data_IF_249523957587
#
_entry.id   IF_249523957587
#
_cell.length_a   1.000
_cell.length_b   1.000
_cell.length_c   1.000
_cell.angle_alpha   90.00
_cell.angle_beta   90.00
_cell.angle_gamma   90.00
#
_symmetry.space_group_name_H-M   'P 1'
#
loop_
_entity.id
_entity.type
_entity.pdbx_description
1 polymer ?
#
# COMPACT_ATOMS: atom_id res chain seq x y z
N UNK A 1 12.59 -20.97 19.08
CA UNK A 1 13.48 -20.65 18.78
C UNK A 1 13.12 -19.42 17.64
N UNK A 2 12.46 -19.31 16.72
CA UNK A 2 12.33 -18.37 15.66
C UNK A 2 11.50 -17.17 16.85
N UNK A 3 9.82 -17.42 17.55
CA UNK A 3 9.67 -16.36 17.91
C UNK A 3 10.54 -15.75 19.05
N UNK A 4 11.64 -16.59 19.66
CA UNK A 4 13.00 -16.01 20.93
C UNK A 4 13.65 -14.99 20.16
N UNK A 5 14.47 -15.92 19.08
CA UNK A 5 15.34 -14.60 17.95
C UNK A 5 14.39 -13.54 17.57
N UNK A 6 13.05 -13.15 17.30
CA UNK A 6 12.24 -12.18 16.77
C UNK A 6 12.34 -11.03 18.25
N UNK A 7 12.33 -11.28 19.53
CA UNK A 7 12.05 -11.15 20.86
C UNK A 7 13.74 -10.27 20.93
N UNK A 8 14.88 -10.93 20.38
CA UNK A 8 15.73 -11.06 21.06
C UNK A 8 16.82 -10.37 19.75
N UNK A 9 16.72 -10.44 18.86
CA UNK A 9 16.95 -9.88 17.72
C UNK A 9 16.12 -9.74 16.52
N UNK A 10 15.12 -8.86 16.47
CA UNK A 10 14.68 -8.77 15.29
C UNK A 10 15.18 -8.45 13.99
N UNK A 11 16.51 -7.74 13.89
CA UNK A 11 17.22 -7.35 12.48
C UNK A 11 17.60 -8.95 12.21
N UNK A 12 17.87 -9.85 12.90
CA UNK A 12 18.84 -10.67 12.38
C UNK A 12 17.47 -12.16 12.18
N UNK A 13 16.57 -11.94 12.83
CA UNK A 13 14.92 -12.43 12.54
C UNK A 13 14.67 -11.91 11.31
N UNK A 14 14.52 -10.46 10.97
CA UNK A 14 13.96 -10.13 9.31
C UNK A 14 15.01 -10.98 8.19
N UNK A 15 16.19 -10.83 8.52
CA UNK A 15 17.17 -11.15 7.51
C UNK A 15 16.93 -12.90 7.57
N UNK A 16 16.72 -13.73 8.46
CA UNK A 16 16.82 -14.66 8.60
C UNK A 16 15.12 -15.57 7.60
N UNK A 17 14.40 -14.68 7.62
CA UNK A 17 13.22 -15.40 6.88
C UNK A 17 13.01 -14.39 5.31
N UNK A 18 13.96 -13.19 5.12
CA UNK A 18 13.92 -12.66 4.05
C UNK A 18 14.76 -13.98 3.32
N UNK A 19 15.49 -14.49 3.96
CA UNK A 19 16.81 -15.29 3.05
C UNK A 19 16.20 -16.95 3.11
N UNK A 20 15.01 -17.42 3.85
CA UNK A 20 14.37 -18.50 3.75
C UNK A 20 15.02 -19.00 4.43
N UNK A 21 15.81 -19.12 5.46
CA UNK A 21 16.81 -19.94 5.93
C UNK A 21 16.58 -20.71 7.35
N UNK A 22 15.13 -20.85 7.26
CA UNK A 22 14.14 -21.55 8.40
C UNK A 22 13.38 -22.71 8.16
N UNK A 23 14.47 -23.29 9.48
CA UNK A 23 13.85 -25.12 9.08
C UNK A 23 12.36 -24.82 9.23
N UNK A 24 12.37 -26.04 8.77
CA UNK A 24 10.51 -26.12 8.17
C UNK A 24 10.28 -26.70 9.73
N UNK A 25 10.75 -27.29 10.59
CA UNK A 25 10.12 -27.69 12.15
C UNK A 25 10.11 -26.05 12.71
N UNK A 26 10.40 -24.78 12.37
CA UNK A 26 10.14 -23.69 13.33
C UNK A 26 9.29 -23.10 12.39
N UNK A 27 8.83 -23.30 11.03
CA UNK A 27 7.68 -22.23 10.26
C UNK A 27 6.42 -22.41 10.87
N UNK A 28 5.81 -23.14 11.58
CA UNK A 28 4.83 -22.52 12.47
C UNK A 28 4.53 -21.67 13.40
N UNK A 29 5.73 -20.97 13.71
CA UNK A 29 6.14 -20.19 14.87
C UNK A 29 5.80 -19.12 13.70
N UNK A 30 5.48 -18.99 13.22
CA UNK A 30 5.32 -17.57 12.40
C UNK A 30 3.92 -17.26 11.99
N UNK A 31 2.93 -18.16 12.23
CA UNK A 31 1.67 -18.27 12.88
C UNK A 31 1.54 -17.54 14.39
N UNK A 32 2.17 -18.31 15.31
CA UNK A 32 2.41 -18.12 16.46
C UNK A 32 2.43 -15.79 16.29
N UNK A 33 3.59 -15.87 15.96
CA UNK A 33 4.07 -14.37 16.22
C UNK A 33 3.08 -13.32 15.25
N UNK A 34 2.52 -14.07 14.31
CA UNK A 34 1.30 -12.95 13.45
C UNK A 34 0.37 -12.47 14.56
N UNK A 35 -0.07 -13.83 15.71
CA UNK A 35 -1.15 -13.81 16.50
C UNK A 35 -0.70 -12.79 17.74
N UNK A 36 0.44 -12.99 17.77
CA UNK A 36 1.31 -12.42 19.00
C UNK A 36 1.44 -10.94 18.94
N UNK A 37 1.80 -10.50 17.65
CA UNK A 37 2.09 -9.40 16.96
C UNK A 37 1.53 -8.53 16.15
N UNK A 38 -0.26 -8.58 15.98
CA UNK A 38 -0.77 -8.11 14.86
C UNK A 38 -1.02 -7.25 14.52
N UNK A 39 -0.10 -5.71 15.40
CA UNK A 39 -0.14 -4.34 14.63
C UNK A 39 1.50 -4.20 14.09
N UNK A 40 2.18 -5.27 13.79
CA UNK A 40 3.61 -5.21 13.44
C UNK A 40 3.72 -5.41 11.99
N UNK A 41 3.21 -4.68 11.32
CA UNK A 41 3.43 -4.30 9.36
C UNK A 41 4.70 -5.00 9.30
N UNK A 42 5.85 -4.25 9.27
CA UNK A 42 7.38 -5.06 9.22
C UNK A 42 7.02 -6.58 9.18
N UNK A 43 7.04 -6.84 10.50
CA UNK A 43 6.51 -8.80 10.80
C UNK A 43 5.50 -9.32 9.88
N UNK A 44 4.53 -8.77 9.75
CA UNK A 44 3.49 -9.15 8.98
C UNK A 44 3.84 -9.62 7.70
N UNK A 45 4.37 -8.05 6.95
CA UNK A 45 4.99 -8.27 5.25
C UNK A 45 5.91 -8.89 5.21
N UNK A 46 7.07 -9.07 6.37
CA UNK A 46 7.97 -10.41 5.80
C UNK A 46 7.45 -11.57 6.25
N UNK A 47 6.72 -12.08 7.15
CA UNK A 47 5.97 -13.57 7.22
C UNK A 47 5.22 -13.40 5.81
N UNK A 48 4.27 -12.80 5.32
CA UNK A 48 3.48 -12.52 4.29
C UNK A 48 4.45 -12.87 2.57
N UNK A 49 5.31 -12.25 2.90
CA UNK A 49 6.74 -12.55 1.43
C UNK A 49 7.15 -13.89 1.56
N UNK A 50 7.40 -14.42 3.07
CA UNK A 50 8.05 -15.74 3.29
C UNK A 50 6.45 -16.70 2.11
N UNK A 51 5.73 -16.94 2.73
CA UNK A 51 4.62 -17.77 2.12
C UNK A 51 4.34 -17.27 1.12
N UNK A 52 4.51 -16.13 0.06
CA UNK A 52 4.18 -16.04 -1.19
C UNK A 52 5.58 -16.76 -1.54
N UNK A 53 6.31 -16.89 -1.36
CA UNK A 53 8.16 -17.29 -2.12
C UNK A 53 7.53 -19.10 -1.70
N UNK A 54 7.11 -19.42 -1.14
CA UNK A 54 6.48 -20.94 -0.21
C UNK A 54 5.50 -21.41 0.35
N UNK A 55 4.76 -21.32 -0.85
CA UNK A 55 3.05 -22.06 -0.56
C UNK A 55 2.75 -22.60 -0.21
N UNK A 56 3.91 -23.77 -0.24
CA UNK A 56 4.00 -25.19 0.06
C UNK A 56 3.78 -24.85 1.76
N UNK A 57 4.38 -24.18 2.20
CA UNK A 57 4.05 -24.30 3.74
C UNK A 57 2.72 -23.35 4.32
N UNK A 58 2.28 -22.51 3.32
CA UNK A 58 1.07 -21.72 3.36
C UNK A 58 -0.55 -22.77 3.62
N UNK A 59 -0.77 -22.79 5.07
CA UNK A 59 -1.96 -23.13 5.81
C UNK A 59 -2.66 -21.86 5.85
N UNK A 60 -4.18 -21.64 4.89
CA UNK A 60 -4.97 -20.76 4.94
C UNK A 60 -5.71 -20.66 5.77
N UNK A 61 -6.56 -21.28 6.30
CA UNK A 61 -7.02 -21.51 8.18
C UNK A 61 -6.23 -20.96 9.01
N UNK A 62 -5.04 -21.48 9.29
CA UNK A 62 -3.86 -20.83 10.56
C UNK A 62 -3.83 -19.50 10.11
N UNK A 63 -3.23 -19.35 9.20
CA UNK A 63 -2.85 -17.62 8.33
C UNK A 63 -4.34 -16.93 9.19
N UNK A 64 -5.74 -17.49 8.72
CA UNK A 64 -6.47 -16.46 8.77
C UNK A 64 -7.10 -16.48 10.70
N UNK A 65 -7.01 -17.83 10.94
CA UNK A 65 -6.80 -17.70 12.44
C UNK A 65 -5.73 -16.47 12.92
N UNK A 66 -4.57 -16.49 12.76
CA UNK A 66 -3.84 -15.43 12.99
C UNK A 66 -3.99 -14.24 12.89
N UNK A 67 -4.59 -14.05 11.69
CA UNK A 67 -4.91 -12.52 11.52
C UNK A 67 -6.03 -12.10 11.74
N UNK A 68 -7.01 -12.63 11.86
CA UNK A 68 -8.46 -12.53 11.97
C UNK A 68 -9.51 -12.28 10.76
N UNK A 69 -8.39 -12.54 9.87
CA UNK A 69 -8.80 -12.24 8.19
C UNK A 69 -10.04 -13.39 7.84
N UNK A 70 -10.97 -13.63 7.23
CA UNK A 70 -11.70 -15.08 6.75
C UNK A 70 -10.65 -15.71 5.58
N UNK A 71 -10.58 -16.65 5.76
CA UNK A 71 -9.93 -18.15 5.03
C UNK A 71 -10.16 -17.24 3.42
N UNK A 72 -11.28 -16.81 3.23
CA UNK A 72 -11.90 -16.40 1.59
C UNK A 72 -10.74 -14.93 1.19
N UNK A 73 -10.92 -14.25 2.27
CA UNK A 73 -9.84 -12.92 2.26
C UNK A 73 -8.49 -13.40 1.94
N UNK A 74 -7.94 -14.52 2.50
CA UNK A 74 -6.23 -14.94 3.26
C UNK A 74 -6.35 -15.65 1.61
N UNK A 75 -7.79 -16.57 1.09
CA UNK A 75 -6.88 -17.18 -0.29
C UNK A 75 -7.14 -15.93 -1.65
N UNK A 76 -7.89 -15.06 -1.56
CA UNK A 76 -7.33 -13.81 -2.26
C UNK A 76 -6.21 -12.98 -2.34
N UNK A 77 -5.79 -12.57 -1.01
CA UNK A 77 -4.82 -11.98 -1.14
C UNK A 77 -3.30 -12.88 -1.85
N UNK A 78 -3.13 -14.01 -1.24
CA UNK A 78 -2.21 -14.84 -1.60
C UNK A 78 -2.41 -15.34 -2.89
N UNK A 79 -3.58 -15.49 -3.92
CA UNK A 79 -4.05 -15.75 -4.75
C UNK A 79 -4.23 -14.57 -5.54
N UNK A 80 -3.83 -13.35 -5.59
CA UNK A 80 -3.87 -11.99 -6.44
C UNK A 80 -2.35 -11.42 -6.35
N UNK A 81 -2.01 -10.50 -7.45
CA UNK A 81 -1.34 -10.21 -7.57
C UNK A 81 -1.37 -8.35 -6.99
N UNK A 82 -0.50 -8.05 -5.89
CA UNK A 82 -0.26 -6.74 -5.19
C UNK A 82 -0.07 -5.61 -6.21
N UNK A 83 -0.71 -4.50 -6.30
CA UNK A 83 -0.15 -3.48 -6.28
C UNK A 83 1.20 -2.75 -5.71
N UNK A 84 2.21 -2.50 -6.16
CA UNK A 84 2.88 -1.69 -5.21
C UNK A 84 2.78 0.06 -5.24
N UNK A 85 3.19 0.42 -3.91
CA UNK A 85 2.96 2.19 -3.95
C UNK A 85 4.02 2.50 -2.81
N UNK A 86 4.51 3.48 -3.23
CA UNK A 86 5.59 4.18 -2.40
C UNK A 86 4.98 5.51 -1.88
N UNK A 87 5.43 5.65 -0.26
CA UNK A 87 5.18 7.03 -0.25
C UNK A 87 6.02 7.59 1.20
N UNK A 88 6.36 8.54 0.93
CA UNK A 88 7.74 9.08 1.96
C UNK A 88 7.11 9.44 3.28
N UNK A 89 8.07 8.97 4.35
CA UNK A 89 8.13 9.40 5.59
C UNK A 89 8.98 10.13 6.35
N UNK A 90 8.77 10.94 6.53
CA UNK A 90 9.00 12.29 7.29
C UNK A 90 8.86 12.88 8.33
N UNK A 91 10.19 13.36 9.23
CA UNK A 91 9.89 14.45 10.22
C UNK A 91 11.00 15.09 10.78
N UNK A 92 11.33 15.40 12.09
CA UNK A 92 12.53 16.26 12.08
C UNK A 92 14.09 15.45 11.99
N UNK A 93 14.13 14.34 12.43
CA UNK A 93 15.41 13.72 12.27
C UNK A 93 15.22 12.65 11.56
N UNK A 94 14.33 12.26 10.76
CA UNK A 94 14.38 11.10 10.00
C UNK A 94 13.42 11.41 8.49
N UNK A 95 14.23 10.57 7.52
CA UNK A 95 13.33 10.40 6.11
C UNK A 95 13.74 9.02 5.69
N UNK A 96 12.67 8.56 4.95
CA UNK A 96 12.84 7.05 4.06
C UNK A 96 11.68 6.66 3.36
N UNK A 97 11.64 6.17 2.42
CA UNK A 97 10.72 5.88 1.85
C UNK A 97 9.87 4.34 2.11
N UNK A 98 8.83 4.16 2.86
CA UNK A 98 8.13 3.65 2.92
C UNK A 98 6.91 3.13 1.30
N UNK A 99 6.65 1.17 1.30
CA UNK A 99 6.19 1.04 0.51
C UNK A 99 4.64 0.13 1.22
N UNK A 100 3.54 -0.04 0.69
CA UNK A 100 2.56 -0.81 0.18
C UNK A 100 2.45 -2.10 -0.96
N UNK A 101 1.58 -2.88 -0.07
CA UNK A 101 1.17 -4.01 -1.59
C UNK A 101 -0.30 -3.38 -1.03
N UNK A 102 -1.39 -3.32 -2.11
CA UNK A 102 -2.37 -3.22 -2.05
C UNK A 102 -3.22 -4.34 -2.90
N UNK A 103 -3.94 -4.72 -2.59
CA UNK A 103 -4.52 -5.65 -2.95
C UNK A 103 -6.49 -5.28 -3.30
N UNK A 104 -6.88 -5.74 -4.82
CA UNK A 104 -7.94 -5.49 -4.70
C UNK A 104 -9.29 -6.51 -4.37
N UNK A 105 -10.13 -6.88 -3.49
CA UNK A 105 -10.33 -7.87 -3.28
C UNK A 105 -12.16 -7.81 -3.86
N UNK A 106 -13.19 -9.09 -4.69
CA UNK A 106 -13.78 -9.09 -4.26
C UNK A 106 -14.69 -9.72 -3.52
N UNK A 107 -14.06 -10.05 -2.65
CA UNK A 107 -14.57 -10.25 -1.15
C UNK A 107 -15.27 -8.92 -0.38
N UNK A 108 -16.13 -9.38 -0.07
CA UNK A 108 -16.35 -7.81 1.46
C UNK A 108 -15.67 -8.49 2.46
N UNK A 109 -14.95 -7.42 3.03
CA UNK A 109 -13.87 -7.50 4.52
C UNK A 109 -14.15 -6.14 5.25
N UNK A 110 -14.03 -6.46 6.54
CA UNK A 110 -14.11 -5.17 7.83
C UNK A 110 -13.11 -4.59 7.79
N UNK A 111 -11.91 -5.42 7.72
CA UNK A 111 -10.16 -4.92 8.22
C UNK A 111 -9.91 -4.65 6.74
N UNK A 112 -9.25 -3.79 6.71
CA UNK A 112 -8.54 -3.74 5.51
C UNK A 112 -6.74 -3.19 5.36
N UNK A 113 -6.45 -3.76 6.87
CA UNK A 113 -5.57 -4.23 7.43
C UNK A 113 -4.89 -4.68 8.07
N UNK A 114 -3.78 -5.28 8.57
CA UNK A 114 -3.27 -6.26 9.67
C UNK A 114 -3.20 -5.24 11.29
N UNK A 115 -2.32 -4.05 11.13
CA UNK A 115 -2.72 -2.75 11.93
C UNK A 115 -3.50 -1.64 12.01
N UNK A 116 -5.25 -2.39 11.66
CA UNK A 116 -6.06 -1.58 11.51
C UNK A 116 -6.12 0.21 11.86
N UNK A 117 -6.07 0.59 10.94
CA UNK A 117 -5.68 1.20 9.96
C UNK A 117 -7.33 2.31 10.05
N UNK A 118 -7.29 2.95 11.21
CA UNK A 118 -8.70 3.47 10.72
C UNK A 118 -9.43 4.44 9.89
N UNK A 119 -8.67 5.17 9.22
CA UNK A 119 -8.38 5.77 8.07
C UNK A 119 -8.33 5.72 6.99
N UNK A 120 -7.98 4.06 6.69
CA UNK A 120 -8.88 3.46 5.71
C UNK A 120 -9.91 3.51 5.20
N UNK A 121 -11.12 3.03 5.65
CA UNK A 121 -12.53 3.41 6.14
C UNK A 121 -12.67 4.74 4.94
N UNK A 122 -11.98 5.84 5.00
CA UNK A 122 -12.12 6.63 4.14
C UNK A 122 -11.91 6.47 2.55
N UNK A 123 -10.78 6.00 2.25
CA UNK A 123 -11.01 5.19 0.97
C UNK A 123 -11.85 4.47 0.75
N UNK A 124 -12.58 3.44 1.49
CA UNK A 124 -13.71 2.83 1.00
C UNK A 124 -14.79 3.26 0.76
N UNK A 125 -15.13 4.65 1.64
CA UNK A 125 -15.76 5.37 1.16
C UNK A 125 -15.99 5.73 -0.36
N UNK A 126 -14.58 6.62 -0.57
CA UNK A 126 -14.41 7.10 -2.39
C UNK A 126 -14.80 5.76 -2.95
N UNK A 127 -14.43 5.28 -2.77
CA UNK A 127 -14.75 4.08 -3.74
C UNK A 127 -16.49 3.70 -3.85
N UNK A 128 -16.92 4.02 -2.69
CA UNK A 128 -18.50 3.53 -2.87
C UNK A 128 -18.61 5.13 -3.61
N UNK A 129 -18.41 6.03 -3.55
CA UNK A 129 -19.04 7.40 -4.15
C UNK A 129 -18.08 6.96 -5.53
N UNK A 130 -17.15 6.35 -5.74
CA UNK A 130 -16.96 6.44 -7.16
C UNK A 130 -17.59 5.30 -7.75
N UNK A 131 -18.68 4.49 -7.25
CA UNK A 131 -19.32 3.44 -7.99
C UNK A 131 -18.99 1.80 -7.99
N UNK A 132 -17.16 1.64 -7.37
CA UNK A 132 -16.51 0.71 -7.18
C UNK A 132 -17.05 -0.27 -6.05
N UNK A 133 -17.44 -1.52 -6.74
CA UNK A 133 -17.61 -2.66 -5.42
C UNK A 133 -17.07 -2.98 -5.00
N UNK A 134 -15.87 -3.41 -5.61
CA UNK A 134 -14.82 -4.12 -4.56
C UNK A 134 -14.45 -3.30 -3.72
N UNK A 135 -13.88 -4.18 -2.52
CA UNK A 135 -12.87 -3.69 -1.42
C UNK A 135 -11.67 -4.11 -2.01
N UNK A 136 -10.98 -3.50 -0.69
CA UNK A 136 -9.61 -4.05 -0.94
C UNK A 136 -8.41 -4.03 0.32
N UNK A 137 -7.36 -4.59 0.80
CA UNK A 137 -6.61 -4.81 1.90
C UNK A 137 -4.79 -4.38 1.23
N UNK A 138 -4.50 -3.80 2.43
CA UNK A 138 -3.32 -2.53 2.44
C UNK A 138 -2.44 -4.03 3.09
N UNK A 139 -1.24 -4.26 2.62
CA UNK A 139 0.24 -4.80 3.63
C UNK A 139 1.42 -3.16 3.73
N UNK A 140 1.68 -3.11 4.71
CA UNK A 140 2.84 -2.14 5.09
C UNK A 140 4.57 -2.83 5.19
N UNK A 141 5.67 -2.43 4.68
CA UNK A 141 6.30 -3.15 4.52
C UNK A 141 7.50 -2.58 5.76
N UNK A 142 6.41 -1.02 6.34
CA UNK A 142 7.26 -0.59 7.97
C UNK A 142 6.40 -0.36 8.93
N UNK A 143 6.27 0.10 9.93
CA UNK A 143 5.92 0.55 10.99
C UNK A 143 5.90 2.04 11.01
N UNK A 144 4.67 2.77 11.14
CA UNK A 144 4.72 4.41 11.30
C UNK A 144 2.79 4.72 11.49
N UNK A 145 3.73 6.35 12.01
CA UNK A 145 2.03 6.41 12.81
C UNK A 145 1.16 7.40 11.81
N UNK A 146 1.76 8.10 10.52
CA UNK A 146 1.28 9.17 10.00
C UNK A 146 0.63 8.91 8.90
N UNK A 147 -0.54 9.83 8.57
CA UNK A 147 -1.50 9.34 7.35
C UNK A 147 -1.58 10.21 5.87
N UNK A 148 0.10 10.41 6.03
CA UNK A 148 0.29 10.36 4.38
C UNK A 148 0.32 9.42 3.39
N UNK A 149 0.45 8.42 3.99
CA UNK A 149 0.52 7.16 2.88
C UNK A 149 -1.27 6.78 2.19
N UNK A 150 -2.16 7.41 2.75
CA UNK A 150 -3.58 7.31 2.54
C UNK A 150 -3.51 7.68 0.78
N UNK A 151 -2.83 9.03 0.49
CA UNK A 151 -2.83 9.05 -0.97
C UNK A 151 -2.31 8.19 -2.02
N UNK A 152 -1.24 7.33 -1.35
CA UNK A 152 -0.68 6.64 -2.33
C UNK A 152 -1.93 5.24 -2.24
N UNK A 153 -2.66 4.61 -1.59
CA UNK A 153 -3.25 3.62 -1.47
C UNK A 153 -4.36 4.15 -2.36
N UNK A 154 -4.98 5.40 -2.17
CA UNK A 154 -5.75 5.79 -2.97
C UNK A 154 -5.51 5.54 -4.43
N UNK A 155 -4.55 6.09 -4.82
CA UNK A 155 -4.47 5.81 -6.28
C UNK A 155 -3.77 4.43 -6.47
N UNK A 156 -3.11 3.37 -5.75
CA UNK A 156 -3.12 2.45 -6.34
C UNK A 156 -4.47 1.97 -7.06
N UNK A 157 -5.78 2.13 -6.36
CA UNK A 157 -7.09 1.58 -6.60
C UNK A 157 -7.19 1.98 -8.24
N UNK A 158 -6.95 3.10 -8.34
CA UNK A 158 -7.55 3.74 -9.76
C UNK A 158 -5.95 3.60 -10.66
N UNK A 159 -4.77 3.82 -10.38
CA UNK A 159 -3.50 4.14 -11.68
C UNK A 159 -3.13 2.64 -11.89
N UNK A 160 -2.44 2.46 -12.89
CA UNK A 160 -2.08 1.09 -13.44
C UNK A 160 -0.47 1.30 -12.76
N UNK A 161 -0.17 -0.23 -12.24
CA UNK A 161 1.31 -0.45 -12.36
C UNK A 161 2.46 0.05 -13.13
N UNK A 162 2.60 0.70 -13.85
CA UNK A 162 3.68 1.45 -14.48
C UNK A 162 3.37 3.14 -14.22
N UNK A 163 2.86 4.03 -13.67
CA UNK A 163 2.77 5.01 -13.46
C UNK A 163 2.86 4.37 -11.50
N UNK A 164 2.71 3.30 -11.03
CA UNK A 164 2.81 3.18 -9.55
C UNK A 164 4.29 3.12 -9.13
N UNK A 165 5.04 2.53 -10.57
CA UNK A 165 6.22 2.03 -10.23
C UNK A 165 7.01 3.13 -10.05
N UNK A 166 6.20 4.39 -10.71
CA UNK A 166 7.35 5.85 -11.17
C UNK A 166 7.24 7.09 -10.59
N UNK A 167 6.32 6.50 -9.31
CA UNK A 167 5.74 7.60 -8.76
C UNK A 167 5.53 7.15 -7.09
N UNK A 168 6.03 8.28 -6.40
CA UNK A 168 5.21 8.04 -4.77
C UNK A 168 4.48 9.23 -4.50
N UNK A 169 3.28 9.06 -3.73
CA UNK A 169 2.27 9.85 -3.60
C UNK A 169 2.54 10.11 -1.88
N UNK A 170 2.05 11.65 -1.75
CA UNK A 170 2.15 11.73 -0.17
C UNK A 170 0.39 12.70 -0.16
N UNK A 171 -0.11 12.44 0.62
CA UNK A 171 -1.35 13.52 1.11
C UNK A 171 -2.52 12.39 2.07
N UNK A 172 -3.00 13.11 2.95
CA UNK A 172 -4.33 12.97 3.74
C UNK A 172 -5.58 12.95 2.86
N UNK A 173 -6.83 12.09 2.45
CA UNK A 173 -7.32 11.97 1.57
C UNK A 173 -8.93 11.49 2.55
N UNK A 174 -9.87 12.53 1.75
CA UNK A 174 -10.85 12.10 2.85
C UNK A 174 -12.40 11.15 2.13
N UNK A 175 -13.38 11.02 2.31
CA UNK A 175 -14.26 10.49 1.86
C UNK A 175 -15.05 10.76 -0.14
N UNK A 176 -14.36 11.87 0.05
CA UNK A 176 -15.19 13.09 -1.24
C UNK A 176 -14.06 12.46 -2.62
N UNK A 177 -13.14 12.53 -1.88
CA UNK A 177 -11.57 12.49 -3.11
C UNK A 177 -10.62 14.02 -2.71
N UNK A 178 -10.61 15.30 -1.72
CA UNK A 178 -9.87 16.01 -1.00
C UNK A 178 -8.75 15.60 -0.77
N UNK A 179 -7.73 16.27 -1.33
CA UNK A 179 -6.37 15.99 -1.04
C UNK A 179 -5.82 17.14 -0.18
N UNK A 180 -5.44 16.92 1.43
CA UNK A 180 -5.07 17.72 2.17
C UNK A 180 -3.65 17.65 2.64
N UNK A 181 -2.94 18.72 3.04
CA UNK A 181 -1.31 19.23 3.55
C UNK A 181 -1.22 18.02 4.26
N UNK A 182 0.56 17.93 3.94
CA UNK A 182 0.82 17.33 5.08
C UNK A 182 2.36 17.52 5.25
N UNK A 183 3.04 17.68 6.43
CA UNK A 183 4.01 18.00 6.82
C UNK A 183 5.13 17.58 6.51
N UNK A 184 6.78 18.73 6.32
CA UNK A 184 7.50 17.62 6.07
C UNK A 184 7.62 17.48 4.35
N UNK A 185 6.76 18.29 3.50
CA UNK A 185 7.19 18.20 2.18
C UNK A 185 8.74 18.16 1.47
N UNK A 186 9.09 19.65 2.09
CA UNK A 186 10.71 19.49 1.10
C UNK A 186 11.28 17.95 1.80
N UNK A 187 11.47 17.82 3.06
CA UNK A 187 12.00 16.35 3.22
C UNK A 187 11.79 14.91 2.78
N UNK A 188 10.16 14.97 2.25
CA UNK A 188 9.72 14.20 1.14
C UNK A 188 10.43 14.18 -0.09
N UNK A 189 10.45 15.43 -0.56
CA UNK A 189 10.86 15.76 -2.00
C UNK A 189 11.98 14.85 -2.22
N UNK A 190 12.77 15.16 -1.65
CA UNK A 190 14.56 15.30 -1.51
C UNK A 190 14.29 13.48 -1.54
N UNK A 191 14.08 12.86 -0.18
CA UNK A 191 13.89 11.62 -0.06
C UNK A 191 13.80 10.24 -1.65
N UNK A 192 12.28 11.07 -2.03
CA UNK A 192 11.47 10.38 -3.11
C UNK A 192 12.77 10.97 -4.18
N UNK A 193 13.24 12.22 -4.90
CA UNK A 193 14.25 12.21 -5.87
C UNK A 193 15.66 11.49 -5.41
N UNK A 194 15.79 11.27 -4.19
CA UNK A 194 17.14 10.08 -3.86
C UNK A 194 16.77 8.43 -4.15
N UNK A 195 15.54 8.14 -4.03
CA UNK A 195 14.94 6.75 -4.78
C UNK A 195 14.81 6.64 -6.27
N UNK A 196 14.95 7.80 -7.00
CA UNK A 196 14.57 7.98 -8.43
C UNK A 196 12.97 7.84 -9.06
N UNK A 197 12.22 8.58 -7.82
CA UNK A 197 10.85 8.46 -7.91
C UNK A 197 10.35 9.68 -7.91
N UNK A 198 9.37 10.06 -8.37
CA UNK A 198 8.43 11.84 -8.69
C UNK A 198 7.36 11.41 -7.36
N UNK A 199 7.36 12.83 -7.36
CA UNK A 199 6.47 12.99 -5.78
C UNK A 199 5.34 13.62 -6.53
N UNK A 200 4.22 12.91 -6.07
CA UNK A 200 2.78 13.95 -6.09
C UNK A 200 2.38 14.09 -4.46
N UNK A 201 2.30 15.38 -4.58
CA UNK A 201 2.17 15.81 -3.16
C UNK A 201 0.97 16.77 -3.23
N UNK A 202 0.32 17.29 -2.16
CA UNK A 202 -0.59 18.31 -2.29
C UNK A 202 -0.92 19.88 -2.74
N UNK A 203 0.45 19.92 -2.91
CA UNK A 203 1.43 20.80 -4.00
C UNK A 203 0.73 21.10 -5.58
N UNK A 204 1.03 19.69 -5.75
CA UNK A 204 0.52 19.70 -7.50
C UNK A 204 -1.00 18.96 -7.43
N UNK A 205 -1.65 18.67 -6.50
CA UNK A 205 -3.16 18.18 -6.84
C UNK A 205 -3.86 18.61 -5.58
N UNK A 206 -5.47 18.82 -5.90
CA UNK A 206 -6.36 19.38 -4.50
C UNK A 206 -6.98 17.82 -4.56
N UNK A 207 -6.99 17.16 -5.64
CA UNK A 207 -8.51 16.12 -5.70
C UNK A 207 -7.63 15.08 -6.73
N UNK A 208 -8.47 13.58 -5.69
CA UNK A 208 -8.16 12.64 -6.32
C UNK A 208 -8.25 12.38 -7.99
N UNK A 209 -9.36 13.15 -8.51
CA UNK A 209 -10.28 12.95 -9.86
C UNK A 209 -9.03 13.82 -10.84
N UNK A 210 -8.23 14.53 -10.24
CA UNK A 210 -7.29 15.34 -11.36
C UNK A 210 -6.13 14.10 -11.63
N UNK A 211 -5.02 13.47 -10.45
CA UNK A 211 -4.40 12.29 -10.70
C UNK A 211 -5.18 11.41 -11.90
N UNK A 212 -6.35 10.77 -11.55
CA UNK A 212 -6.99 9.87 -12.09
C UNK A 212 -7.35 10.52 -13.57
N UNK A 213 -7.63 11.37 -14.12
CA UNK A 213 -7.67 12.30 -15.24
C UNK A 213 -6.28 11.95 -16.02
N UNK A 214 -5.04 12.94 -15.52
CA UNK A 214 -3.73 12.97 -16.05
C UNK A 214 -2.82 11.91 -16.17
N UNK A 215 -3.63 10.35 -14.88
CA UNK A 215 -1.76 9.55 -15.13
C UNK A 215 -2.93 8.43 -15.03
N UNK A 216 -4.41 8.33 -15.24
CA UNK A 216 -5.17 7.15 -15.34
C UNK A 216 -4.65 6.25 -16.98
N UNK A 217 -5.83 5.33 -16.70
CA UNK A 217 -5.88 4.61 -18.35
C UNK A 217 -7.18 5.34 -19.03
N UNK A 218 -7.31 6.65 -18.58
CA UNK A 218 -8.26 7.30 -19.55
C UNK A 218 -7.74 8.08 -20.84
N UNK A 219 -8.35 7.69 -21.89
CA UNK A 219 -8.09 8.91 -22.67
C UNK A 219 -8.20 10.46 -22.19
N UNK A 220 -6.81 10.85 -22.62
CA UNK A 220 -6.47 12.22 -23.00
C UNK A 220 -6.94 13.64 -23.63
N UNK A 221 -8.12 14.16 -23.06
CA UNK A 221 -8.70 14.92 -24.08
C UNK A 221 -7.67 16.25 -24.53
N UNK A 222 -6.81 16.31 -25.67
CA UNK A 222 -6.07 16.66 -26.03
C UNK A 222 -7.03 17.82 -26.87
N UNK A 223 -6.81 19.53 -25.82
CA UNK A 223 -7.37 20.29 -26.89
C UNK A 223 -6.57 20.84 -27.99
N UNK A 224 -7.52 20.88 -29.08
CA UNK A 224 -6.76 21.14 -30.52
C UNK A 224 -7.21 22.41 -30.92
N UNK A 225 -6.58 23.55 -31.13
CA UNK A 225 -6.56 24.85 -31.38
C UNK A 225 -6.96 24.31 -32.93
N UNK A 226 -8.80 24.62 -33.27
CA UNK A 226 -8.96 24.90 -34.73
C UNK A 226 -8.90 26.47 -35.36
N UNK A 227 -7.95 26.34 -35.51
CA UNK A 227 -7.25 27.88 -36.53
C UNK A 227 -8.57 27.95 -37.88
N UNK A 228 -9.47 28.27 -37.26
CA UNK A 228 -10.52 28.82 -38.84
C UNK A 228 -9.92 29.70 -39.96
N UNK A 229 -9.02 29.09 -40.62
CA UNK A 229 -8.52 29.97 -41.60
C UNK A 229 -10.37 30.34 -42.47
N UNK A 230 -10.71 31.67 -42.10
CA UNK A 230 -11.22 32.44 -42.56
C UNK A 230 -10.55 32.42 -43.97
N UNK A 231 -10.91 32.00 -45.11
CA UNK A 231 -10.90 32.15 -45.94
C UNK A 231 -12.06 33.02 -46.76
N UNK A 232 -11.39 34.57 -46.76
CA UNK A 232 -12.01 35.29 -47.49
C UNK A 232 -12.14 34.86 -49.13
N UNK A 233 -13.22 34.34 -49.98
CA UNK A 233 -13.39 34.66 -51.28
C UNK A 233 -14.92 34.33 -51.02
#
# INVERSE_FOLDING_TARGET
>A
MIKQLYISDRKVFLKTINEDTIPDKYIYQLYDLLSDYPQDNELTFTVYKFFDRNPEYLDYYKFSKSTGLSVQVVKEIFNSRPKRVYFPLANQEYSDIASAYVFSLRSKTKKFSFSEKTDLKNIKKLLETKGIKNDFFVLFDKNFAQRSYLLSVACSLFLPDYVLNSYAFTGEINSEGEIFDVGFIRQKEKITEEKGLRLISPKDVDHIDEIIYYLGDKPIDIPFLQLSNKTEE
#
